data_IF_871983748384
#
_entry.id   IF_871983748384
#
_cell.length_a   1.000
_cell.length_b   1.000
_cell.length_c   1.000
_cell.angle_alpha   90.00
_cell.angle_beta   90.00
_cell.angle_gamma   90.00
#
_symmetry.space_group_name_H-M   'P 1'
#
loop_
_entity.id
_entity.type
_entity.pdbx_description
1 polymer ?
#
# COMPACT_ATOMS: atom_id res chain seq x y z
N UNK A 1 0.24 -14.04 7.74
CA UNK A 1 -0.21 -15.39 6.98
C UNK A 1 0.02 -15.47 5.69
N UNK A 2 0.51 -15.94 4.59
CA UNK A 2 0.68 -16.06 3.53
C UNK A 2 -0.29 -17.23 2.85
N UNK A 3 -1.66 -16.96 2.15
CA UNK A 3 -2.28 -18.05 1.71
C UNK A 3 -2.30 -17.72 -0.23
N UNK A 4 -1.91 -18.85 -0.81
CA UNK A 4 -1.53 -18.75 -2.42
C UNK A 4 -2.96 -19.88 -2.98
N UNK A 5 -3.57 -19.40 -3.50
CA UNK A 5 -5.15 -19.82 -4.22
C UNK A 5 -5.00 -19.35 -5.48
N UNK A 6 -5.83 -20.13 -6.64
CA UNK A 6 -6.02 -20.34 -8.15
C UNK A 6 -4.12 -20.62 -8.67
N UNK A 7 -3.99 -20.42 -9.55
CA UNK A 7 -2.47 -20.57 -10.23
C UNK A 7 -2.08 -19.62 -9.61
N UNK A 8 -2.18 -19.21 -8.99
CA UNK A 8 -0.53 -18.45 -8.27
C UNK A 8 0.53 -18.97 -7.80
N UNK A 9 1.90 -18.28 -8.36
CA UNK A 9 2.91 -18.70 -8.55
C UNK A 9 3.78 -17.69 -7.30
N UNK A 10 4.41 -18.51 -5.92
CA UNK A 10 5.48 -17.70 -5.31
C UNK A 10 6.79 -18.03 -5.63
N UNK A 11 7.65 -16.95 -6.02
CA UNK A 11 9.17 -17.75 -6.58
C UNK A 11 9.84 -16.90 -5.30
N UNK A 12 10.97 -17.31 -4.31
CA UNK A 12 11.31 -16.99 -3.49
C UNK A 12 12.82 -17.57 -3.02
N UNK A 13 14.04 -16.56 -3.80
CA UNK A 13 15.28 -17.07 -2.78
C UNK A 13 15.58 -17.42 -1.71
N UNK A 14 14.74 -17.04 -0.85
CA UNK A 14 14.74 -17.29 0.64
C UNK A 14 12.99 -17.72 1.28
N UNK A 15 12.60 -18.84 0.91
CA UNK A 15 11.24 -19.40 1.23
C UNK A 15 10.73 -19.25 2.76
N UNK A 16 9.57 -18.21 3.07
CA UNK A 16 9.59 -18.48 4.44
C UNK A 16 9.83 -20.02 5.36
N UNK A 17 10.58 -19.66 6.18
CA UNK A 17 10.61 -20.94 6.79
C UNK A 17 9.64 -21.56 8.41
N UNK A 18 8.93 -22.29 9.15
CA UNK A 18 8.36 -22.82 9.85
C UNK A 18 9.21 -22.45 11.53
N UNK A 19 8.37 -21.40 12.44
CA UNK A 19 8.86 -21.43 13.62
C UNK A 19 10.10 -20.62 13.45
N UNK A 20 10.10 -19.69 12.74
CA UNK A 20 10.67 -18.59 12.45
C UNK A 20 11.24 -17.31 13.91
N UNK A 21 11.45 -16.31 14.62
CA UNK A 21 11.43 -15.59 14.95
C UNK A 21 10.46 -14.19 13.74
N UNK A 22 9.49 -13.70 15.29
CA UNK A 22 8.65 -12.59 14.13
C UNK A 22 9.93 -11.61 13.80
N UNK A 23 9.50 -11.12 12.54
CA UNK A 23 10.76 -9.97 12.48
C UNK A 23 10.12 -9.10 13.14
N UNK A 24 11.22 -7.91 14.04
CA UNK A 24 11.07 -6.98 13.89
C UNK A 24 10.89 -6.06 13.16
N UNK A 25 9.51 -4.95 14.21
CA UNK A 25 8.79 -4.10 12.99
C UNK A 25 9.26 -3.07 12.30
N UNK A 26 10.29 -3.07 11.70
CA UNK A 26 10.97 -1.19 11.65
C UNK A 26 10.37 0.06 11.51
N UNK A 27 9.30 -0.13 10.98
CA UNK A 27 7.87 0.94 10.76
C UNK A 27 6.86 1.20 11.79
N UNK A 28 7.30 0.57 12.97
CA UNK A 28 6.18 0.74 13.87
C UNK A 28 6.31 2.05 14.63
N UNK A 29 7.10 2.50 14.85
CA UNK A 29 7.26 3.84 15.48
C UNK A 29 7.58 5.14 14.32
N UNK A 30 7.07 5.03 13.40
CA UNK A 30 7.21 6.38 12.37
C UNK A 30 6.29 7.36 12.58
N UNK A 31 6.39 8.77 12.77
CA UNK A 31 5.93 9.60 12.95
C UNK A 31 4.62 9.61 11.87
N UNK A 32 3.73 9.66 12.48
CA UNK A 32 2.41 10.18 12.16
C UNK A 32 1.68 11.66 12.12
N UNK A 33 1.05 12.39 10.95
CA UNK A 33 1.30 13.65 11.40
C UNK A 33 -0.03 14.25 11.88
N UNK A 34 -0.19 14.62 13.28
CA UNK A 34 -1.34 14.27 13.77
C UNK A 34 -1.67 15.84 14.52
N UNK A 35 -1.01 16.59 14.17
CA UNK A 35 -1.41 18.06 14.73
C UNK A 35 -1.83 18.82 13.64
N UNK A 36 -2.10 18.74 12.63
CA UNK A 36 -2.80 19.26 11.43
C UNK A 36 -3.83 19.55 11.17
N UNK A 37 -4.51 20.45 10.88
CA UNK A 37 -6.05 20.79 10.79
C UNK A 37 -6.64 19.71 8.86
N UNK A 38 -7.27 19.45 8.64
CA UNK A 38 -7.64 19.05 7.26
C UNK A 38 -7.61 20.20 6.37
N UNK A 39 -6.15 20.20 5.36
CA UNK A 39 -5.87 20.73 4.02
C UNK A 39 -7.32 20.36 3.29
N UNK A 40 -7.62 19.41 2.66
CA UNK A 40 -8.77 19.28 2.42
C UNK A 40 -9.88 18.31 3.10
N UNK A 41 -11.28 19.16 3.45
CA UNK A 41 -12.22 18.92 3.86
C UNK A 41 -12.99 17.93 3.26
N UNK A 42 -13.67 16.97 3.73
CA UNK A 42 -14.75 15.98 3.14
C UNK A 42 -13.97 15.13 1.57
N UNK A 43 -14.85 14.34 1.46
CA UNK A 43 -14.47 13.06 0.36
C UNK A 43 -13.81 14.14 -0.94
N UNK A 44 -12.72 13.64 -1.30
CA UNK A 44 -11.91 14.16 -2.52
C UNK A 44 -12.43 13.50 -3.95
N UNK A 45 -13.10 13.53 -5.08
CA UNK A 45 -12.76 12.38 -6.15
C UNK A 45 -12.04 13.66 -7.21
N UNK A 46 -11.37 12.63 -7.73
CA UNK A 46 -9.89 12.96 -8.55
C UNK A 46 -10.62 12.37 -10.11
N UNK A 47 -10.99 13.73 -10.93
CA UNK A 47 -10.84 13.26 -12.46
C UNK A 47 -10.22 13.40 -13.49
N UNK A 48 -10.15 13.13 -14.82
CA UNK A 48 -9.32 13.74 -15.77
C UNK A 48 -8.44 14.53 -15.62
N UNK A 49 -7.13 14.17 -16.13
CA UNK A 49 -6.09 15.30 -15.75
C UNK A 49 -6.13 16.13 -14.50
N UNK A 50 -6.58 15.87 -13.12
CA UNK A 50 -6.27 16.37 -12.23
C UNK A 50 -5.14 16.24 -11.52
N UNK A 51 -4.42 17.14 -10.64
CA UNK A 51 -3.39 17.26 -10.46
C UNK A 51 -3.24 17.33 -8.80
N UNK A 52 -3.35 16.85 -7.89
CA UNK A 52 -3.24 16.40 -6.39
C UNK A 52 -2.07 16.95 -5.92
N UNK A 53 -2.27 17.76 -4.47
CA UNK A 53 -0.88 18.19 -4.09
C UNK A 53 -0.95 17.58 -2.66
N UNK A 54 0.11 17.58 -2.14
CA UNK A 54 0.81 16.42 -0.86
C UNK A 54 -0.19 17.75 0.55
N UNK A 55 -0.98 16.69 1.59
CA UNK A 55 -1.41 17.63 2.62
C UNK A 55 -2.02 16.54 2.97
N UNK A 56 -3.16 17.34 4.00
CA UNK A 56 -4.38 16.19 5.13
C UNK A 56 -5.70 16.30 4.33
N UNK A 57 -5.91 15.32 3.87
CA UNK A 57 -7.07 15.00 3.28
C UNK A 57 -8.08 14.20 4.36
N UNK A 58 -8.97 15.02 5.09
CA UNK A 58 -10.16 14.28 5.90
C UNK A 58 -11.29 14.01 4.99
N UNK A 59 -11.16 12.56 5.00
CA UNK A 59 -11.86 11.54 4.27
C UNK A 59 -11.38 11.07 2.72
N UNK A 60 -12.49 10.18 1.91
CA UNK A 60 -11.96 9.35 1.36
C UNK A 60 -11.03 10.01 0.42
N UNK A 61 -9.87 9.47 -0.63
CA UNK A 61 -9.47 10.34 -2.19
C UNK A 61 -10.31 8.85 -2.79
N UNK A 62 -10.97 9.59 -3.66
CA UNK A 62 -11.11 8.66 -5.02
C UNK A 62 -11.20 8.50 -5.92
N UNK A 63 -10.08 8.40 -7.48
CA UNK A 63 -9.37 8.38 -8.12
C UNK A 63 -11.13 7.73 -8.79
N UNK A 64 -11.12 8.73 -9.87
CA UNK A 64 -12.23 7.99 -10.68
C UNK A 64 -12.23 8.39 -12.11
N UNK A 65 -10.78 9.13 -12.76
CA UNK A 65 -10.76 9.57 -14.22
C UNK A 65 -9.33 8.89 -14.56
N UNK A 66 -8.58 9.28 -15.58
CA UNK A 66 -7.69 9.11 -16.38
C UNK A 66 -6.36 10.07 -15.79
N UNK A 67 -5.28 9.83 -15.93
CA UNK A 67 -4.10 10.81 -16.14
C UNK A 67 -3.97 11.73 -14.70
N UNK A 68 -4.51 10.92 -13.55
CA UNK A 68 -4.53 11.59 -12.28
C UNK A 68 -2.96 11.48 -11.55
N UNK A 69 -2.69 12.88 -11.88
CA UNK A 69 -1.18 13.01 -10.90
C UNK A 69 -1.13 13.33 -9.49
N UNK A 70 -0.01 12.74 -8.89
CA UNK A 70 0.00 12.90 -7.38
C UNK A 70 1.55 13.61 -7.36
N UNK A 71 1.49 14.95 -7.16
CA UNK A 71 2.92 15.63 -7.01
C UNK A 71 3.85 15.11 -5.81
N UNK A 72 4.93 15.27 -5.51
CA UNK A 72 5.83 14.33 -5.15
C UNK A 72 5.38 15.26 -3.34
N UNK A 73 5.37 13.99 -2.32
CA UNK A 73 5.49 14.23 -1.02
C UNK A 73 4.13 13.37 0.04
N UNK A 74 3.89 13.60 1.18
CA UNK A 74 3.13 13.31 1.79
C UNK A 74 1.80 13.44 1.78
N UNK A 75 0.80 12.47 1.54
CA UNK A 75 -0.59 12.10 1.68
C UNK A 75 -1.31 12.14 2.78
N UNK A 76 -1.81 12.77 3.35
CA UNK A 76 -2.15 12.23 5.13
C UNK A 76 -3.97 12.08 4.68
N UNK A 77 -4.64 10.85 4.48
CA UNK A 77 -5.62 10.24 4.39
C UNK A 77 -6.24 10.37 6.06
N UNK A 78 -7.08 10.78 6.06
CA UNK A 78 -7.73 10.67 7.77
C UNK A 78 -9.33 10.42 8.00
N UNK A 79 -9.29 9.70 8.24
CA UNK A 79 -10.24 8.77 8.75
C UNK A 79 -11.65 8.96 7.34
N UNK A 80 -10.77 7.93 6.17
CA UNK A 80 -10.90 7.69 4.75
C UNK A 80 -10.01 6.99 4.51
N UNK A 81 -10.46 6.20 2.94
CA UNK A 81 -9.78 5.30 2.21
C UNK A 81 -8.91 5.83 0.85
N UNK A 82 -7.96 5.16 0.44
CA UNK A 82 -7.59 5.49 -0.93
C UNK A 82 -8.64 4.57 -2.08
N UNK A 83 -9.57 4.92 -2.85
CA UNK A 83 -10.04 4.10 -3.71
C UNK A 83 -9.93 4.58 -4.80
N UNK A 84 -9.41 3.53 -5.99
CA UNK A 84 -9.72 3.64 -7.39
C UNK A 84 -10.24 2.04 -7.78
N UNK A 85 -11.37 2.63 -9.12
CA UNK A 85 -12.53 1.85 -9.33
C UNK A 85 -12.39 1.98 -10.99
N UNK A 86 -12.68 0.88 -11.80
CA UNK A 86 -12.40 0.74 -13.19
C UNK A 86 -12.22 1.74 -13.89
N UNK A 87 -11.36 1.50 -15.06
CA UNK A 87 -10.96 2.66 -16.31
C UNK A 87 -10.63 3.90 -15.53
N UNK A 88 -10.11 3.83 -14.11
CA UNK A 88 -9.37 5.17 -13.92
C UNK A 88 -7.82 4.99 -13.97
N UNK A 89 -6.49 5.92 -13.94
CA UNK A 89 -5.60 6.06 -13.82
C UNK A 89 -4.88 7.12 -13.01
N UNK A 90 -3.69 6.69 -12.33
CA UNK A 90 -3.08 7.84 -11.38
C UNK A 90 -1.49 7.07 -11.44
N UNK A 91 -0.90 8.36 -11.05
CA UNK A 91 0.93 8.42 -11.02
C UNK A 91 0.95 9.29 -10.00
N UNK A 92 2.12 8.99 -9.69
CA UNK A 92 3.04 9.71 -8.82
C UNK A 92 4.73 9.94 -8.34
N UNK A 93 5.55 9.94 -8.17
CA UNK A 93 7.12 9.82 -8.27
C UNK A 93 7.36 10.36 -6.95
N UNK A 94 7.87 9.65 -6.20
CA UNK A 94 8.10 10.19 -4.57
C UNK A 94 7.06 10.64 -3.55
N UNK A 95 6.02 9.66 -2.94
CA UNK A 95 5.05 10.33 -2.93
C UNK A 95 4.85 8.64 -1.50
N UNK A 96 4.33 9.45 -0.76
CA UNK A 96 3.42 8.51 0.91
C UNK A 96 2.43 8.34 0.74
N UNK A 97 1.24 7.74 1.18
CA UNK A 97 0.17 7.61 1.78
C UNK A 97 -0.30 7.26 3.02
N UNK A 98 -0.29 7.97 3.92
CA UNK A 98 -1.04 7.44 5.32
C UNK A 98 -1.98 7.62 5.77
N UNK A 99 -2.37 6.23 6.21
CA UNK A 99 -4.08 6.40 6.56
C UNK A 99 -4.06 5.86 7.70
N UNK A 100 -4.66 7.24 8.07
CA UNK A 100 -4.95 7.53 9.95
C UNK A 100 -6.02 7.87 10.10
N UNK A 101 -6.80 8.08 11.53
CA UNK A 101 -7.98 8.15 12.12
C UNK A 101 -7.74 8.62 13.24
N UNK A 102 -8.59 9.44 13.89
CA UNK A 102 -9.06 10.04 15.09
C UNK A 102 -8.87 8.35 16.07
N UNK A 103 -9.89 7.68 15.78
CA UNK A 103 -9.67 6.42 16.49
C UNK A 103 -8.81 5.01 15.28
N UNK A 104 -8.97 3.87 15.97
CA UNK A 104 -9.21 2.62 15.34
C UNK A 104 -9.51 2.53 14.44
N UNK A 105 -11.38 2.90 14.34
CA UNK A 105 -11.75 2.15 13.81
C UNK A 105 -11.81 3.16 12.40
N UNK A 106 -11.75 4.70 12.56
CA UNK A 106 -11.80 5.42 11.93
C UNK A 106 -10.55 5.25 10.72
N UNK A 107 -9.36 4.66 11.13
CA UNK A 107 -8.45 4.43 10.06
C UNK A 107 -8.40 3.31 8.89
N UNK A 108 -8.95 3.99 7.71
CA UNK A 108 -9.13 2.90 6.46
C UNK A 108 -7.89 2.94 5.50
N UNK A 109 -8.60 2.28 4.71
CA UNK A 109 -7.89 0.81 3.86
C UNK A 109 -7.21 1.51 2.33
N UNK A 110 -7.23 0.78 1.47
CA UNK A 110 -7.12 0.83 0.23
C UNK A 110 -8.17 -0.04 -0.21
N UNK A 111 -8.94 0.44 -1.63
CA UNK A 111 -9.65 -0.45 -2.50
C UNK A 111 -9.47 0.25 -4.09
N UNK A 112 -8.68 -0.75 -4.79
CA UNK A 112 -8.29 -0.97 -6.22
C UNK A 112 -8.87 -1.83 -7.13
N UNK A 113 -10.19 -1.72 -8.16
CA UNK A 113 -11.03 -2.36 -8.95
C UNK A 113 -10.89 -2.48 -9.91
N UNK A 114 -11.22 -3.59 -10.79
CA UNK A 114 -11.66 -3.10 -12.02
C UNK A 114 -10.20 -3.16 -13.29
N UNK A 115 -10.14 -2.91 -14.36
CA UNK A 115 -9.04 -2.83 -14.91
C UNK A 115 -8.83 -0.58 -14.88
N UNK A 116 -8.00 -0.56 -13.38
CA UNK A 116 -7.62 0.69 -13.27
C UNK A 116 -5.66 0.53 -13.15
N UNK A 117 -5.55 1.41 -13.47
CA UNK A 117 -3.88 1.56 -13.50
C UNK A 117 -3.41 2.26 -12.12
N UNK A 118 -2.07 1.76 -11.61
CA UNK A 118 -1.32 2.58 -10.69
C UNK A 118 -0.36 2.65 -10.27
N UNK A 119 0.46 4.14 -10.95
CA UNK A 119 1.81 3.92 -11.38
C UNK A 119 2.87 4.55 -10.18
N UNK A 120 2.94 4.33 -8.94
CA UNK A 120 3.89 5.07 -7.82
C UNK A 120 5.42 4.54 -7.32
N UNK A 121 5.37 5.82 -7.19
CA UNK A 121 7.37 5.21 -6.13
C UNK A 121 7.28 5.69 -5.00
N UNK A 122 7.59 5.23 -3.94
CA UNK A 122 7.35 6.04 -3.28
C UNK A 122 9.13 7.03 -2.75
N UNK A 123 9.00 7.58 -2.12
CA UNK A 123 10.36 8.69 -1.88
C UNK A 123 11.73 7.93 -1.35
N UNK A 124 12.37 8.10 -2.37
CA UNK A 124 14.08 8.08 -1.56
C UNK A 124 15.27 8.76 -1.06
N UNK A 125 14.50 9.73 -0.86
CA UNK A 125 15.40 11.04 -0.36
C UNK A 125 15.89 10.46 1.16
N UNK A 126 17.26 10.78 1.37
CA UNK A 126 17.67 10.15 2.41
C UNK A 126 17.88 10.82 3.22
N UNK A 127 16.87 10.70 5.09
CA UNK A 127 16.76 11.19 5.83
C UNK A 127 14.72 11.80 5.60
N UNK A 128 14.24 11.53 4.64
CA UNK A 128 12.72 11.32 5.07
C UNK A 128 12.25 10.37 5.64
N UNK A 129 11.80 10.78 6.42
CA UNK A 129 11.17 9.41 7.80
C UNK A 129 10.45 8.41 7.00
N UNK A 130 9.35 8.94 5.76
CA UNK A 130 8.84 7.62 5.30
C UNK A 130 9.71 7.65 3.97
N UNK A 131 11.26 7.28 3.82
CA UNK A 131 11.96 6.83 2.96
C UNK A 131 11.67 5.48 2.51
N UNK A 132 11.41 4.39 1.61
CA UNK A 132 10.88 3.79 0.90
C UNK A 132 10.03 3.45 0.90
N UNK A 133 8.75 3.98 1.80
CA UNK A 133 7.19 3.74 2.33
C UNK A 133 6.06 4.82 1.03
N UNK A 134 5.47 3.38 0.42
CA UNK A 134 4.41 3.98 -0.49
C UNK A 134 3.17 4.23 0.20
N UNK A 135 2.65 2.75 1.10
CA UNK A 135 1.34 3.27 1.39
C UNK A 135 1.85 2.56 2.97
N UNK A 136 1.56 3.71 3.87
CA UNK A 136 1.19 3.29 5.28
C UNK A 136 0.05 3.40 6.61
N UNK A 137 -0.35 2.22 6.80
CA UNK A 137 -1.84 1.91 8.02
C UNK A 137 -1.05 2.52 8.91
N UNK A 138 -1.49 3.87 10.38
CA UNK A 138 -1.17 3.71 11.38
C UNK A 138 -1.86 2.14 12.16
N UNK A 139 -0.85 2.02 12.87
CA UNK A 139 -1.11 0.98 13.79
C UNK A 139 -1.79 0.78 14.91
N UNK A 140 -2.66 1.77 15.07
CA UNK A 140 -3.45 2.46 16.14
C UNK A 140 -4.91 1.73 15.18
N UNK A 141 -5.48 1.18 14.28
CA UNK A 141 -6.27 0.85 13.13
C UNK A 141 -6.51 -0.49 13.98
N UNK A 142 -8.02 -0.89 13.80
CA UNK A 142 -8.75 -1.95 14.62
C UNK A 142 -8.10 -3.55 13.40
N UNK A 143 -7.83 -4.06 14.43
CA UNK A 143 -7.10 -5.61 13.49
C UNK A 143 -8.30 -6.39 12.83
N UNK A 144 -7.73 -6.33 11.86
CA UNK A 144 -8.56 -7.24 10.71
C UNK A 144 -9.94 -6.74 10.89
N UNK A 145 -10.01 -5.60 10.58
CA UNK A 145 -11.63 -5.27 10.41
C UNK A 145 -12.55 -4.73 9.19
N UNK A 146 -13.44 -5.29 8.31
CA UNK A 146 -14.17 -4.80 7.70
C UNK A 146 -13.90 -3.52 7.02
N UNK A 147 -13.15 -2.96 6.24
CA UNK A 147 -13.34 -1.32 5.72
C UNK A 147 -11.44 -0.51 5.70
N UNK A 148 -10.71 -1.52 6.85
CA UNK A 148 -9.59 -1.23 6.35
C UNK A 148 -8.66 -1.96 5.57
N UNK A 149 -9.07 -3.27 4.59
CA UNK A 149 -8.10 -3.79 4.37
C UNK A 149 -7.85 -2.98 2.90
N UNK A 150 -6.74 -3.50 2.66
CA UNK A 150 -5.42 -3.22 1.08
C UNK A 150 -6.14 -4.30 0.50
N UNK A 151 -6.90 -3.91 -0.78
CA UNK A 151 -8.11 -4.92 -1.55
C UNK A 151 -7.54 -3.90 -3.14
N UNK A 152 -6.96 -5.19 -4.09
CA UNK A 152 -6.59 -5.03 -5.32
C UNK A 152 -7.40 -6.05 -5.82
N UNK A 153 -8.40 -5.36 -6.91
CA UNK A 153 -9.39 -6.74 -7.48
C UNK A 153 -9.42 -6.30 -8.91
N UNK A 154 -9.43 -7.83 -9.59
CA UNK A 154 -9.78 -7.40 -10.86
C UNK A 154 -8.37 -7.04 -11.50
N UNK A 155 -8.58 -7.11 -12.94
CA UNK A 155 -7.14 -6.75 -13.71
C UNK A 155 -7.05 -5.66 -13.43
N UNK A 156 -6.36 -4.85 -12.58
CA UNK A 156 -5.41 -3.98 -11.91
C UNK A 156 -4.35 -4.30 -12.69
N UNK A 157 -3.75 -3.17 -13.18
CA UNK A 157 -2.12 -2.85 -13.37
C UNK A 157 -1.51 -2.20 -12.05
N UNK A 158 -0.73 -2.41 -11.33
CA UNK A 158 -0.18 -2.43 -10.01
C UNK A 158 1.33 -1.72 -11.10
N UNK A 159 1.87 -0.37 -10.85
CA UNK A 159 3.68 -0.41 -11.20
C UNK A 159 3.72 0.27 -9.67
N UNK A 160 3.88 -0.24 -8.53
CA UNK A 160 4.17 0.11 -7.18
C UNK A 160 5.81 -0.08 -6.68
N UNK A 161 6.70 1.09 -6.65
CA UNK A 161 7.35 0.82 -6.16
C UNK A 161 7.52 1.18 -4.76
N UNK A 162 8.41 0.34 -3.59
CA UNK A 162 7.65 0.48 -1.91
C UNK A 162 7.26 -0.10 -1.33
N UNK A 163 6.94 -0.15 -0.02
CA UNK A 163 6.38 -0.47 1.40
C UNK A 163 4.94 -0.18 1.04
N UNK A 164 4.30 -1.36 1.26
CA UNK A 164 2.95 -1.50 1.68
C UNK A 164 3.02 -1.80 2.68
N UNK A 165 2.80 -1.17 3.92
CA UNK A 165 3.21 -1.29 5.18
C UNK A 165 1.17 -1.04 6.06
N UNK A 166 0.19 -2.36 5.93
CA UNK A 166 -0.56 -2.59 6.83
C UNK A 166 -0.75 -3.54 8.29
N UNK A 167 0.11 -3.44 9.42
CA UNK A 167 0.27 -3.86 10.17
C UNK A 167 -0.85 -4.96 10.99
N UNK A 168 -1.72 -4.19 10.72
CA UNK A 168 -3.40 -4.29 11.06
C UNK A 168 -4.50 -5.49 10.28
N UNK A 169 -3.89 -5.27 8.73
CA UNK A 169 -5.16 -5.31 8.65
C UNK A 169 -4.96 -6.61 7.50
N UNK A 170 -5.71 -6.79 6.45
CA UNK A 170 -5.40 -7.80 5.51
C UNK A 170 -4.86 -7.32 3.94
N UNK A 171 -4.25 -7.87 3.28
CA UNK A 171 -3.89 -7.54 2.08
C UNK A 171 -4.27 -8.32 1.09
N UNK A 172 -4.75 -8.31 0.16
CA UNK A 172 -5.40 -9.06 -0.47
C UNK A 172 -5.57 -8.56 -2.43
N UNK A 173 -5.03 -9.42 -3.00
CA UNK A 173 -4.84 -9.52 -4.23
C UNK A 173 -5.17 -10.68 -5.04
N UNK A 174 -6.26 -10.02 -5.72
CA UNK A 174 -7.10 -10.86 -6.44
C UNK A 174 -7.27 -10.65 -8.52
N UNK A 175 -6.90 -11.48 -8.90
CA UNK A 175 -7.15 -10.83 -10.33
C UNK A 175 -6.11 -10.17 -11.22
N UNK A 176 -4.92 -9.82 -10.65
CA UNK A 176 -4.41 -8.12 -10.91
C UNK A 176 -3.00 -8.64 -11.44
N UNK A 177 -2.25 -8.08 -12.00
CA UNK A 177 -0.86 -8.32 -12.22
C UNK A 177 0.01 -7.16 -11.73
N UNK A 178 1.15 -7.00 -10.98
CA UNK A 178 1.93 -6.22 -10.66
C UNK A 178 2.58 -5.97 -12.41
N UNK A 179 3.51 -4.84 -12.92
CA UNK A 179 4.35 -5.09 -13.53
C UNK A 179 5.50 -5.43 -12.95
N UNK A 180 6.07 -6.19 -13.86
CA UNK A 180 7.42 -6.20 -13.61
C UNK A 180 8.39 -5.66 -14.64
N UNK A 181 9.92 -4.78 -14.43
CA UNK A 181 10.34 -4.55 -13.41
C UNK A 181 9.64 -3.71 -11.69
N UNK A 182 9.49 -4.33 -11.14
CA UNK A 182 9.19 -3.27 -9.64
C UNK A 182 10.04 -3.62 -8.02
N UNK A 183 10.23 -2.90 -7.50
CA UNK A 183 10.06 -3.25 -6.22
C UNK A 183 9.26 -3.05 -5.30
N UNK A 184 8.76 -4.24 -4.60
CA UNK A 184 7.49 -4.16 -4.21
C UNK A 184 7.63 -5.26 -2.84
N UNK A 185 7.36 -4.52 -1.29
CA UNK A 185 7.37 -5.11 -0.68
C UNK A 185 6.52 -4.64 0.53
N UNK A 186 5.64 -5.81 0.85
CA UNK A 186 4.11 -5.87 1.41
C UNK A 186 4.31 -6.34 2.81
N UNK A 187 3.91 -5.83 3.46
CA UNK A 187 4.18 -5.76 5.35
C UNK A 187 1.97 -5.85 5.39
N UNK A 188 2.17 -7.16 5.70
CA UNK A 188 0.13 -7.21 6.66
C UNK A 188 -0.04 -8.37 7.61
N UNK A 189 -0.90 -7.81 7.97
CA UNK A 189 -1.37 -9.36 9.16
C UNK A 189 -1.60 -10.19 8.37
N UNK A 190 -2.25 -10.34 7.56
CA UNK A 190 -2.52 -11.30 6.19
C UNK A 190 -2.54 -11.19 5.28
N UNK A 191 -1.34 -11.81 4.25
CA UNK A 191 -1.19 -11.57 2.32
C UNK A 191 -1.84 -12.47 1.97
N UNK A 192 -3.28 -12.61 1.02
CA UNK A 192 -3.70 -13.39 0.20
C UNK A 192 -3.36 -13.03 -1.15
N UNK A 193 -3.25 -14.02 -2.11
CA UNK A 193 -3.10 -14.15 -3.20
C UNK A 193 -4.35 -14.80 -4.08
N UNK A 194 -5.03 -14.51 -4.86
CA UNK A 194 -6.06 -15.25 -5.68
C UNK A 194 -6.20 -15.10 -7.03
N UNK A 195 -6.01 -16.02 -8.08
CA UNK A 195 -6.20 -15.90 -9.26
C UNK A 195 -4.65 -15.32 -9.86
N UNK A 196 -4.93 -15.45 -11.04
CA UNK A 196 -3.33 -14.74 -11.97
C UNK A 196 -2.85 -13.60 -11.83
N UNK A 197 -2.37 -13.52 -10.10
CA UNK A 197 -1.54 -12.56 -9.68
C UNK A 197 -0.02 -12.23 -9.33
N UNK A 198 0.35 -11.48 -10.22
CA UNK A 198 2.29 -11.54 -10.01
C UNK A 198 2.96 -10.47 -9.49
N UNK A 199 3.33 -11.08 -8.42
CA UNK A 199 4.54 -9.41 -8.09
C UNK A 199 5.63 -9.79 -8.39
N UNK A 200 6.70 -8.71 -8.92
CA UNK A 200 8.11 -8.38 -9.20
C UNK A 200 8.47 -7.81 -8.28
N UNK A 201 9.78 -8.52 -8.13
CA UNK A 201 10.57 -7.53 -7.32
C UNK A 201 12.18 -7.79 -7.70
N UNK A 202 12.40 -6.76 -8.43
CA UNK A 202 13.35 -6.49 -8.97
C UNK A 202 14.79 -5.77 -8.28
N UNK A 203 15.49 -6.36 -8.21
CA UNK A 203 16.73 -6.00 -7.08
C UNK A 203 17.86 -5.19 -7.19
N UNK A 204 17.79 -4.56 -8.23
CA UNK A 204 18.49 -3.23 -8.94
C UNK A 204 17.35 -2.03 -8.69
N UNK A 205 16.25 -1.89 -8.75
CA UNK A 205 14.80 -1.37 -8.24
C UNK A 205 15.19 -1.02 -6.91
N UNK A 206 15.27 -2.25 -6.07
CA UNK A 206 14.97 -2.58 -4.80
C UNK A 206 16.27 -2.04 -4.14
N UNK A 207 17.58 -1.85 -4.71
CA UNK A 207 18.97 -1.47 -4.07
C UNK A 207 18.83 0.19 -4.16
N UNK A 208 18.02 0.65 -5.10
CA UNK A 208 17.82 2.15 -5.16
C UNK A 208 17.14 3.08 -3.96
N UNK A 209 15.88 2.07 -3.47
CA UNK A 209 15.13 2.63 -2.60
C UNK A 209 15.60 2.37 -1.10
N UNK A 210 16.80 2.08 -1.01
CA UNK A 210 17.17 1.90 0.72
C UNK A 210 16.55 1.28 1.72
N UNK A 211 15.76 -0.17 1.52
CA UNK A 211 14.63 -0.61 2.25
C UNK A 211 15.21 -1.14 3.42
N UNK A 212 14.55 -1.14 4.86
CA UNK A 212 15.05 -2.18 5.43
C UNK A 212 14.41 -3.24 5.11
N UNK A 213 15.85 -4.00 4.90
CA UNK A 213 15.58 -5.60 4.08
C UNK A 213 15.46 -6.43 5.98
N UNK A 214 14.19 -6.58 5.74
CA UNK A 214 13.90 -7.90 7.16
C UNK A 214 14.23 -9.04 6.67
N UNK A 215 15.43 -9.96 7.43
CA UNK A 215 15.36 -11.00 7.30
C UNK A 215 14.42 -12.48 7.44
N UNK A 216 13.34 -11.95 7.78
CA UNK A 216 12.09 -12.72 8.33
C UNK A 216 11.08 -12.86 7.67
N UNK A 217 10.61 -13.96 6.97
CA UNK A 217 9.19 -14.39 6.85
C UNK A 217 8.54 -15.54 7.54
N UNK A 218 7.18 -15.07 8.42
CA UNK A 218 6.44 -15.94 9.06
C UNK A 218 5.37 -16.24 8.26
N UNK A 219 4.92 -18.18 8.51
CA UNK A 219 3.82 -18.22 8.01
C UNK A 219 3.89 -19.15 9.25
N UNK A 220 2.48 -19.36 9.85
CA UNK A 220 1.97 -19.75 11.01
C UNK A 220 0.91 -20.82 10.55
N UNK A 221 0.68 -22.07 10.19
CA UNK A 221 -0.11 -22.94 10.33
C UNK A 221 -0.48 -23.42 11.39
N UNK A 222 -1.83 -23.37 11.16
CA UNK A 222 -2.77 -23.72 12.49
C UNK A 222 -3.52 -24.89 11.55
N UNK A 223 -2.84 -25.91 12.21
CA UNK A 223 -3.85 -27.53 12.13
C UNK A 223 -5.34 -27.12 12.65
#
# INVERSE_FOLDING_TARGET
DIEISGGGTLTSDTPPQSLSRAADDPYVDLPIPTDMGCDVSGNTSARDDDVLTPGRYCGDIRVQGQNVTFEPGTYVIDGGDFISNANSEAFGEGVTFILTGDTASDVGGISMNGASTATFSAPTDDGNPYEGILFYQDPIADYRTSGNEARFNGGVNLLMDGVLYFPRADLIFTGGSTADPSCLQVWGATVTFSGDSVIGNEDTICESMNLETSPQFRILLVE
#
